data_IF_937998860777
#
_entry.id   IF_937998860777
#
_cell.length_a   1.000
_cell.length_b   1.000
_cell.length_c   1.000
_cell.angle_alpha   90.00
_cell.angle_beta   90.00
_cell.angle_gamma   90.00
#
_symmetry.space_group_name_H-M   'P 1'
#
loop_
_entity.id
_entity.type
_entity.pdbx_description
1 polymer ?
#
# COMPACT_ATOMS: atom_id res chain seq x y z
N UNK A 1 10.68 -21.04 -18.11
CA UNK A 1 11.31 -21.67 -16.50
C UNK A 1 10.66 -21.26 -15.72
N UNK A 2 10.65 -21.91 -14.01
CA UNK A 2 9.99 -22.28 -13.02
C UNK A 2 10.56 -21.22 -11.96
N UNK A 3 10.05 -20.23 -12.47
CA UNK A 3 10.58 -18.91 -10.93
C UNK A 3 9.91 -18.27 -10.89
N UNK A 4 9.52 -18.65 -9.51
CA UNK A 4 8.88 -17.85 -8.97
C UNK A 4 9.06 -16.31 -8.24
N UNK A 5 9.52 -15.88 -9.33
CA UNK A 5 9.64 -14.37 -9.64
C UNK A 5 7.82 -13.70 -9.97
N UNK A 6 6.87 -14.90 -11.12
CA UNK A 6 5.53 -14.14 -11.28
C UNK A 6 4.87 -14.56 -10.25
N UNK A 7 5.22 -15.39 -9.23
CA UNK A 7 4.19 -15.28 -7.96
C UNK A 7 4.15 -13.79 -7.16
N UNK A 8 4.70 -13.33 -7.26
CA UNK A 8 5.41 -12.26 -6.61
C UNK A 8 5.22 -10.41 -7.64
N UNK A 9 4.41 -10.85 -8.34
CA UNK A 9 3.69 -9.47 -8.30
C UNK A 9 3.42 -9.28 -6.81
N UNK A 10 4.07 -8.86 -6.17
CA UNK A 10 4.03 -9.10 -4.50
C UNK A 10 2.96 -8.45 -3.79
N UNK A 11 2.60 -8.83 -2.83
CA UNK A 11 1.74 -8.58 -2.08
C UNK A 11 2.35 -6.81 -1.63
N UNK A 12 3.94 -6.27 -1.65
CA UNK A 12 4.28 -5.15 -1.70
C UNK A 12 3.75 -4.26 -3.13
N UNK A 13 3.87 -5.12 -4.00
CA UNK A 13 3.22 -4.10 -5.43
C UNK A 13 1.60 -3.88 -5.16
N UNK A 14 1.16 -4.72 -4.84
CA UNK A 14 -0.70 -4.80 -4.38
C UNK A 14 -0.42 -3.46 -3.79
N UNK A 15 0.23 -4.14 -2.38
CA UNK A 15 0.25 -2.52 -1.91
C UNK A 15 0.46 -1.54 -2.13
N UNK A 16 1.12 -1.05 -2.63
CA UNK A 16 1.83 -0.61 -3.62
C UNK A 16 1.09 0.54 -4.19
N UNK A 17 0.39 -0.09 -5.16
CA UNK A 17 -1.27 0.34 -5.90
C UNK A 17 -1.47 1.50 -4.99
N UNK A 18 -2.38 0.10 -3.79
CA UNK A 18 -3.38 0.46 -2.89
C UNK A 18 -3.05 1.80 -2.19
N UNK A 19 -1.61 2.08 -1.49
CA UNK A 19 -1.01 3.51 -1.08
C UNK A 19 -1.30 4.09 -2.28
N UNK A 20 -1.11 4.30 -3.60
CA UNK A 20 -0.97 5.14 -4.60
C UNK A 20 -2.88 5.47 -5.00
N UNK A 21 -3.39 4.72 -4.73
CA UNK A 21 -4.70 5.01 -4.73
C UNK A 21 -5.43 5.88 -3.16
N UNK A 22 -5.18 5.42 -2.04
CA UNK A 22 -5.38 6.16 -1.24
C UNK A 22 -5.13 7.74 -1.09
N UNK A 23 -3.60 8.39 -1.56
CA UNK A 23 -3.66 9.42 -1.91
C UNK A 23 -3.92 10.08 -3.21
N UNK A 24 -5.44 9.20 -3.82
CA UNK A 24 -5.81 10.20 -5.24
C UNK A 24 -7.41 10.13 -4.70
N UNK A 25 -7.55 9.40 -4.13
CA UNK A 25 -9.24 9.13 -3.27
C UNK A 25 -9.22 8.68 -1.89
N UNK A 26 -9.78 9.07 -0.72
CA UNK A 26 -10.32 8.73 -0.01
C UNK A 26 -11.85 7.52 -0.19
N UNK A 27 -11.90 6.45 -0.18
CA UNK A 27 -12.96 5.37 -0.32
C UNK A 27 -12.34 4.27 0.59
N UNK A 28 -13.61 4.06 1.19
CA UNK A 28 -13.62 3.52 2.25
C UNK A 28 -13.06 1.81 1.87
N UNK A 29 -13.45 1.24 0.64
CA UNK A 29 -12.82 -0.23 0.70
C UNK A 29 -11.58 0.01 0.25
N UNK A 30 -10.58 1.15 -0.24
CA UNK A 30 -9.06 1.15 -0.48
C UNK A 30 -8.51 1.32 0.96
N UNK A 31 -9.07 1.42 2.03
CA UNK A 31 -8.44 1.52 2.89
C UNK A 31 -8.58 0.11 4.02
N UNK A 32 -9.98 -0.25 3.70
CA UNK A 32 -10.23 -2.07 4.15
C UNK A 32 -9.47 -2.64 3.48
N UNK A 33 -8.68 -2.61 2.42
CA UNK A 33 -8.07 -3.55 1.63
C UNK A 33 -6.67 -3.22 2.10
N UNK A 34 -5.95 -1.71 2.58
CA UNK A 34 -4.71 -1.80 2.94
C UNK A 34 -5.14 -2.36 4.70
N UNK A 35 -5.99 -2.33 5.55
CA UNK A 35 -5.86 -3.19 6.93
C UNK A 35 -6.10 -4.49 6.60
N UNK A 36 -6.55 -4.94 5.48
CA UNK A 36 -6.78 -6.62 5.85
C UNK A 36 -5.79 -6.90 5.18
N UNK A 37 -4.29 -6.30 4.57
CA UNK A 37 -3.19 -6.66 3.87
C UNK A 37 -2.30 -6.58 5.40
N UNK A 38 -2.59 -5.58 5.93
CA UNK A 38 -1.52 -5.56 7.33
C UNK A 38 -1.78 -6.58 8.32
N UNK A 39 -2.88 -6.84 8.10
CA UNK A 39 -3.63 -7.90 9.36
C UNK A 39 -3.14 -9.47 8.89
N UNK A 40 -3.36 -10.17 7.62
CA UNK A 40 -2.35 -10.32 6.73
C UNK A 40 -0.62 -10.75 6.58
N UNK A 41 -0.45 -9.67 7.66
CA UNK A 41 1.21 -9.74 8.05
C UNK A 41 2.02 -9.21 6.62
N UNK A 42 1.37 -8.44 5.60
CA UNK A 42 1.86 -7.59 4.87
C UNK A 42 2.57 -6.14 4.96
N UNK A 43 3.78 -5.96 4.76
CA UNK A 43 4.92 -5.17 5.28
C UNK A 43 4.14 -3.31 4.61
N UNK A 44 3.84 -2.72 5.62
CA UNK A 44 3.55 -1.17 5.01
C UNK A 44 4.84 -0.71 4.54
N UNK A 45 5.69 -0.47 5.57
CA UNK A 45 7.07 0.08 4.74
C UNK A 45 7.39 -0.62 3.35
N UNK A 46 7.54 -1.92 3.17
CA UNK A 46 8.35 -2.21 2.05
C UNK A 46 6.90 -2.22 0.66
N UNK A 47 5.68 -1.87 0.97
CA UNK A 47 4.59 -1.48 0.03
C UNK A 47 4.95 0.20 -0.25
N UNK A 48 5.00 0.90 0.69
CA UNK A 48 5.57 2.60 0.94
C UNK A 48 6.77 2.23 -0.44
N UNK A 49 7.77 1.83 0.65
CA UNK A 49 9.07 1.56 -0.81
C UNK A 49 9.16 1.19 -2.14
N UNK A 50 8.27 0.28 -2.03
CA UNK A 50 7.17 -0.40 -3.87
C UNK A 50 6.96 0.77 -4.59
N UNK A 51 5.75 1.49 -3.88
CA UNK A 51 5.12 2.85 -4.33
C UNK A 51 6.29 3.49 -4.76
N UNK A 52 7.08 4.16 -4.03
CA UNK A 52 8.33 5.25 -4.34
C UNK A 52 9.18 4.71 -5.62
N UNK A 53 9.69 3.62 -5.79
CA UNK A 53 10.55 2.82 -6.44
C UNK A 53 9.79 2.67 -8.23
N UNK A 54 7.92 2.40 -8.03
CA UNK A 54 7.22 2.03 -9.13
C UNK A 54 6.83 3.46 -9.61
N UNK A 55 6.30 4.26 -8.49
CA UNK A 55 5.57 5.70 -9.20
C UNK A 55 6.71 6.36 -9.54
N UNK A 56 7.33 6.34 -8.76
CA UNK A 56 8.69 7.81 -9.32
C UNK A 56 8.62 8.80 -7.91
N UNK A 57 9.66 9.84 -8.50
CA UNK A 57 9.09 11.05 -7.21
C UNK A 57 8.39 11.84 -7.37
N UNK A 58 6.99 11.14 -7.99
CA UNK A 58 5.49 12.05 -7.71
C UNK A 58 4.87 11.33 -6.39
N UNK A 59 5.41 10.13 -5.37
CA UNK A 59 4.57 9.70 -4.78
C UNK A 59 5.58 9.89 -3.85
N UNK A 60 4.76 10.35 -2.47
CA UNK A 60 4.86 11.04 -1.35
C UNK A 60 4.53 9.93 -0.26
N UNK A 61 5.60 9.17 0.40
CA UNK A 61 5.29 8.47 0.87
C UNK A 61 4.01 8.68 2.60
N UNK A 62 5.37 9.88 2.93
CA UNK A 62 4.41 10.82 4.07
C UNK A 62 3.27 11.57 3.73
N UNK A 63 2.86 11.63 2.45
CA UNK A 63 1.38 12.03 2.12
C UNK A 63 0.64 10.82 2.50
N UNK A 64 1.13 9.58 1.78
CA UNK A 64 0.32 8.68 1.99
C UNK A 64 -0.16 8.18 3.74
N UNK A 65 1.19 8.15 4.23
CA UNK A 65 0.89 8.26 6.03
C UNK A 65 -0.22 8.56 6.36
N UNK A 66 -0.17 9.73 6.21
CA UNK A 66 -1.27 11.31 7.10
C UNK A 66 -2.54 10.66 6.06
N UNK A 67 -2.59 10.65 4.90
CA UNK A 67 -3.92 9.78 4.25
C UNK A 67 -4.66 8.81 4.89
N UNK A 68 -3.80 7.67 5.66
CA UNK A 68 -4.76 6.59 6.23
C UNK A 68 -4.58 6.64 7.62
N UNK A 69 -4.20 7.96 8.57
CA UNK A 69 -4.91 8.31 9.42
C UNK A 69 -5.89 9.16 9.42
N UNK A 70 -6.15 9.64 8.51
CA UNK A 70 -7.14 10.70 8.39
C UNK A 70 -8.45 9.87 7.81
N UNK A 71 -9.16 10.11 8.55
CA UNK A 71 -10.73 9.40 8.43
C UNK A 71 -12.12 10.15 8.18
N UNK A 72 -11.56 11.46 8.06
CA UNK A 72 -12.57 12.47 7.95
C UNK A 72 -13.17 12.78 6.40
N UNK A 73 -12.70 12.16 5.38
CA UNK A 73 -12.99 12.15 4.02
C UNK A 73 -13.94 10.73 3.67
N UNK A 74 -15.03 11.51 2.16
CA UNK A 74 -15.49 10.31 1.65
C UNK A 74 -16.75 9.48 2.09
N UNK A 75 -16.38 8.20 2.09
CA UNK A 75 -16.96 7.40 3.17
C UNK A 75 -16.06 6.59 4.28
N UNK A 76 -15.50 6.95 4.14
CA UNK A 76 -14.74 6.72 5.27
C UNK A 76 -14.89 6.32 7.02
N UNK A 77 -16.08 7.07 7.38
CA UNK A 77 -16.88 7.34 8.12
C UNK A 77 -17.27 5.53 8.41
N UNK A 78 -17.87 5.31 7.29
CA UNK A 78 -18.35 3.40 7.46
C UNK A 78 -17.12 2.80 7.79
N UNK A 79 -15.73 2.76 8.15
CA UNK A 79 -14.81 2.25 8.32
C UNK A 79 -14.92 1.98 10.17
N UNK A 80 -14.62 0.29 10.43
CA UNK A 80 -15.02 -0.07 11.73
C UNK A 80 -13.57 0.31 13.04
N UNK A 81 -14.19 0.50 14.00
CA UNK A 81 -12.85 0.90 14.94
C UNK A 81 -11.62 0.29 14.74
N UNK A 82 -11.78 -1.59 14.38
CA UNK A 82 -10.97 -2.40 14.14
C UNK A 82 -10.23 -2.12 13.07
N UNK A 83 -10.47 -1.63 11.70
CA UNK A 83 -9.94 -1.41 10.58
C UNK A 83 -9.02 0.37 10.70
N UNK A 84 -9.97 0.91 11.54
CA UNK A 84 -8.96 2.12 11.55
C UNK A 84 -8.00 2.18 12.69
N UNK A 85 -7.99 1.55 13.97
CA UNK A 85 -6.77 0.91 14.49
C UNK A 85 -5.76 0.14 14.16
N UNK A 86 -5.91 -0.76 13.41
CA UNK A 86 -5.46 -1.20 12.48
C UNK A 86 -4.20 -0.59 11.24
N UNK A 87 -4.92 0.68 10.86
CA UNK A 87 -3.78 1.70 10.17
C UNK A 87 -3.29 2.35 10.84
N UNK A 88 -3.65 2.67 12.12
CA UNK A 88 -3.12 3.67 12.94
C UNK A 88 -1.80 2.82 13.44
N UNK A 89 -2.02 1.67 13.74
CA UNK A 89 -0.94 1.02 14.55
C UNK A 89 -0.16 0.73 13.81
N UNK A 90 -0.21 0.27 12.29
CA UNK A 90 0.32 0.17 11.44
C UNK A 90 1.12 0.91 10.63
N UNK A 91 0.69 2.76 10.96
CA UNK A 91 1.21 3.67 10.44
C UNK A 91 2.50 4.04 11.37
N UNK A 92 2.36 4.11 12.86
CA UNK A 92 3.05 4.18 14.06
C UNK A 92 4.10 3.67 13.79
N UNK A 93 4.16 1.62 13.37
CA UNK A 93 5.58 0.98 12.97
C UNK A 93 6.40 1.10 12.02
N UNK A 94 5.97 2.59 10.98
CA UNK A 94 6.69 3.18 9.87
C UNK A 94 7.61 3.80 10.30
N UNK A 95 9.10 3.55 10.59
CA UNK A 95 10.00 4.65 10.82
C UNK A 95 10.60 5.20 9.77
N UNK A 96 11.61 3.95 8.85
CA UNK A 96 11.97 4.44 7.67
C UNK A 96 11.70 3.52 6.77
N UNK A 97 11.84 3.89 5.16
CA UNK A 97 11.39 3.18 4.51
C UNK A 97 12.69 2.10 3.80
N UNK A 98 12.25 0.79 3.96
CA UNK A 98 13.41 -0.14 3.57
C UNK A 98 13.96 0.37 1.44
N UNK A 99 15.31 -0.17 1.76
CA UNK A 99 15.75 -0.24 -0.03
C UNK A 99 14.65 -1.68 -0.41
N UNK A 100 14.32 -1.29 -1.29
CA UNK A 100 13.31 -2.13 -2.13
C UNK A 100 14.53 -2.31 -3.98
N UNK A 101 14.46 -3.51 -4.57
CA UNK A 101 14.86 -3.90 -5.39
C UNK A 101 13.78 -3.84 -6.64
N UNK A 102 13.78 -3.42 -7.86
CA UNK A 102 12.74 -3.57 -9.08
C UNK A 102 13.75 -4.68 -9.40
N UNK A 103 13.04 -6.07 -9.35
CA UNK A 103 13.36 -6.95 -10.68
C UNK A 103 13.07 -6.76 -11.77
N UNK A 104 11.52 -6.06 -12.14
CA UNK A 104 11.02 -6.06 -13.41
C UNK A 104 10.21 -4.37 -13.40
N UNK A 105 10.38 -3.87 -14.71
CA UNK A 105 9.23 -2.78 -14.89
C UNK A 105 8.01 -2.82 -15.29
N UNK A 106 8.10 -4.10 -15.81
CA UNK A 106 7.00 -4.94 -16.48
C UNK A 106 5.79 -5.79 -15.40
N UNK A 107 4.49 -4.67 -14.88
CA UNK A 107 3.39 -5.28 -14.25
C UNK A 107 2.97 -5.90 -15.19
N UNK A 108 3.24 -7.75 -14.59
CA UNK A 108 2.72 -8.70 -14.46
C UNK A 108 0.82 -8.65 -15.20
N UNK A 109 0.47 -8.35 -16.31
CA UNK A 109 -0.51 -7.66 -17.01
C UNK A 109 -0.64 -7.10 -18.14
N UNK A 110 0.20 -7.66 -19.32
CA UNK A 110 -0.03 -7.71 -20.83
C UNK A 110 -0.48 -9.27 -21.17
N UNK A 111 -1.67 -9.44 -20.84
CA UNK A 111 -1.93 -10.73 -21.69
C UNK A 111 -2.67 -10.19 -22.94
N UNK A 112 -2.33 -10.34 -24.05
CA UNK A 112 -3.32 -10.28 -25.35
C UNK A 112 -3.92 -8.84 -25.57
#
# INVERSE_FOLDING_TARGET
>A
TEDGVLQVASFDDLMATKMKVVLQRAEAKDYRDVAAMVEAGVSLPHGLAAARAIFGPNFQPSESLKALVYFGDGDLKSLTAAEKNTLVEAVKTVRDLPKVVILSKELAGNIG
#
